data_IF_278975934266
#
_entry.id   IF_278975934266
#
_cell.length_a   1.000
_cell.length_b   1.000
_cell.length_c   1.000
_cell.angle_alpha   90.00
_cell.angle_beta   90.00
_cell.angle_gamma   90.00
#
_symmetry.space_group_name_H-M   'P 1'
#
loop_
_entity.id
_entity.type
_entity.pdbx_description
1 polymer ?
#
# COMPACT_ATOMS: atom_id res chain seq x y z
N UNK A 1 -50.79 -48.26 29.52
CA UNK A 1 -50.30 -47.58 28.13
C UNK A 1 -49.79 -46.37 28.45
N UNK A 2 -48.19 -46.23 28.23
CA UNK A 2 -46.92 -45.32 28.25
C UNK A 2 -46.57 -45.04 26.97
N UNK A 3 -46.99 -43.65 26.51
CA UNK A 3 -46.60 -43.24 25.46
C UNK A 3 -44.92 -42.88 25.46
N UNK A 4 -44.00 -43.16 24.64
CA UNK A 4 -42.67 -42.85 24.69
C UNK A 4 -42.96 -41.19 24.49
N UNK A 5 -42.46 -40.43 25.12
CA UNK A 5 -41.81 -38.77 24.71
C UNK A 5 -40.50 -38.76 23.99
N UNK A 6 -40.57 -38.60 22.58
CA UNK A 6 -39.45 -38.22 21.89
C UNK A 6 -38.76 -36.76 22.11
N UNK A 7 -37.77 -36.66 22.85
CA UNK A 7 -36.54 -35.95 22.33
C UNK A 7 -36.35 -35.53 20.86
N UNK A 8 -36.48 -34.20 20.92
CA UNK A 8 -36.25 -33.73 19.29
C UNK A 8 -34.76 -33.31 19.96
N UNK A 9 -33.45 -33.64 19.28
CA UNK A 9 -32.40 -32.77 19.97
C UNK A 9 -32.35 -31.65 18.90
N UNK A 10 -32.52 -30.30 19.15
CA UNK A 10 -32.08 -29.46 18.50
C UNK A 10 -30.69 -29.43 18.49
N UNK A 11 -29.73 -29.88 17.14
CA UNK A 11 -28.64 -29.30 17.11
C UNK A 11 -28.59 -27.43 16.42
N UNK A 12 -28.06 -27.34 18.08
CA UNK A 12 -27.54 -25.63 17.82
C UNK A 12 -26.07 -25.74 17.13
N UNK A 13 -26.19 -25.46 15.63
CA UNK A 13 -25.34 -24.90 14.75
C UNK A 13 -24.89 -24.04 15.50
N UNK A 14 -23.40 -24.24 15.94
CA UNK A 14 -22.75 -22.75 16.78
C UNK A 14 -22.49 -21.78 15.56
N UNK A 15 -22.91 -20.95 16.13
CA UNK A 15 -22.10 -19.09 15.47
C UNK A 15 -21.10 -19.54 14.98
N UNK A 16 -21.03 -19.31 13.63
CA UNK A 16 -19.34 -19.10 13.29
C UNK A 16 -18.86 -17.83 13.39
N UNK A 17 -18.12 -18.10 14.33
CA UNK A 17 -17.39 -16.74 15.23
C UNK A 17 -16.85 -15.85 13.66
N UNK A 18 -17.29 -14.48 13.72
CA UNK A 18 -17.24 -13.92 12.98
C UNK A 18 -15.17 -13.72 13.38
N UNK A 19 -14.51 -14.22 11.98
CA UNK A 19 -12.99 -13.98 12.08
C UNK A 19 -13.24 -12.44 11.88
N UNK A 20 -12.56 -11.90 13.09
CA UNK A 20 -12.87 -10.60 12.75
C UNK A 20 -11.81 -9.94 11.44
N UNK A 21 -12.66 -9.38 11.05
CA UNK A 21 -12.53 -9.28 9.45
C UNK A 21 -11.45 -8.13 9.46
N UNK A 22 -10.60 -8.02 8.35
CA UNK A 22 -9.60 -6.77 8.34
C UNK A 22 -10.42 -5.56 7.78
N UNK A 23 -10.31 -4.64 8.32
CA UNK A 23 -11.18 -3.44 7.91
C UNK A 23 -11.28 -3.26 6.47
N UNK A 24 -11.90 -2.21 5.79
CA UNK A 24 -11.89 -2.39 4.27
C UNK A 24 -10.30 -1.08 3.78
N UNK A 25 -9.93 -1.45 2.79
CA UNK A 25 -8.71 -0.85 2.62
C UNK A 25 -7.59 -2.03 2.07
N UNK A 26 -6.29 -1.42 1.55
CA UNK A 26 -5.35 -2.12 0.95
C UNK A 26 -4.89 -2.08 2.51
N UNK A 27 -4.21 -3.60 2.47
CA UNK A 27 -3.36 -4.19 4.06
C UNK A 27 -2.29 -4.36 3.28
N UNK A 28 -0.43 -4.47 3.61
CA UNK A 28 0.46 -4.66 3.25
C UNK A 28 1.19 -4.90 4.43
N UNK A 29 2.47 -5.85 4.11
CA UNK A 29 3.83 -6.34 4.47
C UNK A 29 4.65 -5.63 4.37
N UNK A 30 4.71 -4.30 3.74
CA UNK A 30 5.75 -3.73 2.91
C UNK A 30 7.05 -3.16 4.24
N UNK A 31 6.56 -2.51 4.89
CA UNK A 31 7.65 -2.49 5.81
C UNK A 31 8.27 -3.06 6.44
N UNK A 32 7.63 -4.31 7.14
CA UNK A 32 8.18 -5.75 7.34
C UNK A 32 9.08 -6.21 6.49
N UNK A 33 8.77 -6.28 5.09
CA UNK A 33 9.21 -6.68 4.49
C UNK A 33 10.80 -5.86 3.80
N UNK A 34 10.67 -4.62 4.01
CA UNK A 34 11.60 -3.61 3.53
C UNK A 34 12.91 -4.08 4.75
N UNK A 35 13.04 -3.97 5.58
CA UNK A 35 13.55 -4.06 7.11
C UNK A 35 13.74 -4.98 7.69
N UNK A 36 13.13 -6.26 7.64
CA UNK A 36 13.79 -8.10 7.81
C UNK A 36 15.08 -8.03 7.81
N UNK A 37 15.98 -7.87 6.22
CA UNK A 37 17.64 -7.80 6.45
C UNK A 37 18.47 -7.14 7.54
N UNK A 38 17.56 -5.64 7.62
CA UNK A 38 18.41 -4.82 8.25
C UNK A 38 18.58 -4.82 9.99
N UNK A 39 17.31 -6.17 10.09
CA UNK A 39 16.70 -6.04 11.79
C UNK A 39 17.56 -7.93 11.70
N UNK A 40 18.12 -8.14 10.73
CA UNK A 40 18.68 -9.74 11.18
C UNK A 40 17.14 -10.75 10.72
N UNK A 41 16.52 -10.82 10.39
CA UNK A 41 15.00 -11.15 10.26
C UNK A 41 15.15 -12.46 8.33
N UNK A 42 15.06 -13.17 8.31
CA UNK A 42 14.40 -13.78 7.29
C UNK A 42 12.95 -13.10 6.72
N UNK A 43 13.24 -12.50 5.19
CA UNK A 43 12.39 -11.65 4.49
C UNK A 43 11.04 -12.25 4.22
N UNK A 44 9.82 -11.80 4.81
CA UNK A 44 8.75 -12.62 4.42
C UNK A 44 8.76 -12.21 2.85
N UNK A 45 7.68 -12.99 2.64
CA UNK A 45 7.32 -12.50 1.52
C UNK A 45 6.12 -11.43 0.93
N UNK A 46 6.38 -10.83 0.28
CA UNK A 46 5.74 -9.37 -0.27
C UNK A 46 4.20 -9.81 -0.35
N UNK A 47 3.57 -9.24 0.37
CA UNK A 47 1.54 -9.46 0.10
C UNK A 47 1.23 -8.02 0.81
N UNK A 48 0.08 -7.70 -0.38
CA UNK A 48 -1.08 -6.98 -0.81
C UNK A 48 -1.89 -7.29 -0.71
N UNK A 49 -3.44 -7.26 0.23
CA UNK A 49 -4.50 -7.42 0.15
C UNK A 49 -5.68 -6.12 -0.36
N UNK A 50 -6.26 -6.36 -0.83
CA UNK A 50 -7.41 -5.17 -0.80
C UNK A 50 -8.47 -5.71 -0.33
N UNK A 51 -9.39 -5.26 0.81
CA UNK A 51 -10.40 -5.88 1.27
C UNK A 51 -11.42 -4.55 0.90
N UNK A 52 -13.03 -5.00 0.83
CA UNK A 52 -14.22 -4.45 0.55
C UNK A 52 -15.10 -4.12 1.03
N UNK A 53 -15.81 -3.34 1.44
CA UNK A 53 -17.34 -3.42 2.30
C UNK A 53 -17.38 -4.25 3.01
N UNK A 54 -18.11 -5.08 2.06
CA UNK A 54 -18.49 -6.64 2.17
C UNK A 54 -17.35 -7.59 3.09
N UNK A 55 -16.22 -7.10 3.36
CA UNK A 55 -15.67 -7.87 3.83
C UNK A 55 -14.70 -8.89 2.87
N UNK A 56 -15.33 -9.10 1.64
CA UNK A 56 -13.97 -9.33 1.01
C UNK A 56 -13.27 -9.13 0.62
N UNK A 57 -11.73 -10.46 0.20
CA UNK A 57 -10.91 -10.09 -0.50
C UNK A 57 -9.92 -10.22 -1.34
N UNK A 58 -9.01 -9.43 -2.26
CA UNK A 58 -8.19 -9.93 -3.41
C UNK A 58 -6.72 -9.51 -3.36
N UNK A 59 -6.26 -10.02 -3.86
CA UNK A 59 -4.55 -9.53 -4.19
C UNK A 59 -4.29 -8.66 -4.95
N UNK A 60 -3.36 -7.54 -4.02
CA UNK A 60 -3.16 -6.62 -4.86
C UNK A 60 -1.70 -6.56 -5.37
N UNK A 61 -1.45 -5.72 -6.23
CA UNK A 61 -0.25 -5.65 -6.58
C UNK A 61 0.40 -4.13 -6.24
N UNK A 62 2.13 -4.02 -6.42
CA UNK A 62 2.20 -2.81 -5.57
C UNK A 62 1.96 -1.31 -6.48
N UNK A 63 1.17 -1.57 -7.52
CA UNK A 63 0.87 -0.44 -8.57
C UNK A 63 -0.99 -0.50 -7.95
N UNK A 64 -1.49 -1.36 -6.98
CA UNK A 64 -2.86 -1.45 -6.76
C UNK A 64 -3.71 -2.35 -8.36
N UNK A 65 -3.09 -3.02 -8.85
CA UNK A 65 -3.98 -3.86 -9.64
C UNK A 65 -4.01 -5.37 -9.30
N UNK A 66 -5.00 -5.53 -9.40
CA UNK A 66 -5.69 -6.62 -9.04
C UNK A 66 -5.10 -8.05 -9.07
N UNK A 67 -4.84 -8.86 -8.41
CA UNK A 67 -4.14 -10.27 -9.07
C UNK A 67 -4.96 -11.22 -9.00
N UNK A 68 -6.65 -11.22 -9.41
CA UNK A 68 -8.04 -12.07 -8.96
C UNK A 68 -9.08 -11.69 -8.28
N UNK A 69 -9.82 -12.62 -8.89
CA UNK A 69 -10.74 -12.25 -8.61
C UNK A 69 -11.59 -11.64 -6.61
N UNK A 70 -12.79 -11.56 -6.35
CA UNK A 70 -13.17 -11.18 -4.75
C UNK A 70 -13.29 -12.56 -4.44
N UNK A 71 -12.77 -12.68 -3.13
CA UNK A 71 -13.17 -13.93 -2.35
C UNK A 71 -13.55 -13.49 -1.17
N UNK A 72 -14.58 -14.56 -0.25
CA UNK A 72 -14.86 -14.16 0.47
C UNK A 72 -14.86 -15.81 1.53
N UNK A 73 -13.32 -16.23 0.97
CA UNK A 73 -12.97 -17.50 2.03
C UNK A 73 -12.06 -16.87 3.06
N UNK A 74 -11.71 -17.45 4.17
CA UNK A 74 -10.32 -16.89 4.91
C UNK A 74 -9.39 -16.64 4.35
N UNK A 75 -8.76 -15.12 4.95
CA UNK A 75 -7.03 -14.64 3.94
C UNK A 75 -6.38 -16.06 4.67
N UNK A 76 -5.38 -16.66 3.91
CA UNK A 76 -4.52 -17.74 4.33
C UNK A 76 -3.93 -17.16 5.04
N UNK A 77 -3.21 -17.77 6.32
CA UNK A 77 -2.61 -17.09 7.38
C UNK A 77 -3.01 -15.84 8.55
N UNK A 78 -3.76 -15.25 8.39
CA UNK A 78 -4.46 -13.97 8.58
C UNK A 78 -4.22 -14.53 10.32
N UNK A 79 -3.22 -13.96 11.11
CA UNK A 79 -3.70 -14.34 12.37
C UNK A 79 -4.21 -12.58 13.18
N UNK A 80 -4.64 -12.41 14.49
CA UNK A 80 -4.08 -11.21 15.33
C UNK A 80 -2.75 -11.40 16.01
N UNK A 81 -2.19 -10.05 15.77
CA UNK A 81 -0.87 -9.70 16.04
C UNK A 81 -1.14 -9.96 17.45
N UNK A 82 0.41 -9.93 18.64
CA UNK A 82 0.46 -9.76 20.13
C UNK A 82 0.49 -8.19 20.27
N UNK A 83 -0.61 -7.42 20.94
CA UNK A 83 -0.77 -6.02 21.25
C UNK A 83 -1.48 -5.30 20.04
N UNK A 84 -1.99 -5.74 19.34
CA UNK A 84 -2.98 -5.25 18.42
C UNK A 84 -2.33 -5.14 17.23
N UNK A 85 -3.51 -5.21 16.05
CA UNK A 85 -2.90 -5.42 14.45
C UNK A 85 -3.41 -6.77 14.46
N UNK A 86 -2.93 -6.68 12.94
CA UNK A 86 -2.92 -7.96 12.12
C UNK A 86 -1.36 -8.43 11.06
N UNK A 87 -1.32 -10.22 11.11
CA UNK A 87 -0.36 -10.36 10.78
C UNK A 87 -0.07 -11.76 9.63
N UNK A 88 0.63 -11.85 8.90
CA UNK A 88 0.31 -13.56 8.15
C UNK A 88 1.79 -13.63 8.33
N UNK A 89 1.97 -15.07 9.04
CA UNK A 89 2.61 -15.21 9.48
C UNK A 89 3.30 -14.46 10.54
N UNK A 90 4.64 -14.51 10.60
CA UNK A 90 4.84 -13.19 11.85
C UNK A 90 5.25 -11.70 11.17
N UNK A 91 4.91 -11.49 10.25
CA UNK A 91 5.25 -10.44 9.37
C UNK A 91 3.78 -9.62 9.49
N UNK A 92 3.90 -8.43 10.12
CA UNK A 92 3.03 -7.29 10.29
C UNK A 92 2.21 -7.14 9.06
N UNK A 93 0.42 -6.94 8.63
CA UNK A 93 -0.10 -5.72 8.08
C UNK A 93 -0.37 -4.97 8.20
N UNK A 94 -0.18 -4.12 7.77
CA UNK A 94 -0.23 -2.27 7.74
C UNK A 94 -1.21 -1.71 6.72
N UNK A 95 -2.49 -1.30 7.13
CA UNK A 95 -3.69 -1.08 6.43
C UNK A 95 -2.67 0.37 6.00
N UNK A 96 -3.33 0.43 4.60
CA UNK A 96 -2.24 2.23 3.56
C UNK A 96 -3.74 3.00 3.70
N UNK A 97 -3.25 4.28 3.70
CA UNK A 97 -4.04 5.79 3.57
C UNK A 97 -4.08 5.64 1.75
N UNK A 98 -5.01 5.81 1.19
CA UNK A 98 -5.41 6.09 -0.15
C UNK A 98 -4.59 7.51 -0.42
N UNK A 99 -4.54 7.60 -1.65
CA UNK A 99 -3.40 9.04 -2.05
C UNK A 99 -3.72 9.76 -2.95
N UNK A 100 -3.87 10.52 -3.83
CA UNK A 100 -3.76 11.34 -5.32
C UNK A 100 -3.07 12.43 -5.40
N UNK A 101 -2.10 11.86 -6.36
CA UNK A 101 -0.96 12.61 -7.02
C UNK A 101 -1.34 12.79 -7.96
N UNK A 102 -0.12 14.65 -8.33
CA UNK A 102 -0.09 14.53 -9.91
C UNK A 102 1.37 14.69 -10.13
N UNK A 103 2.20 14.40 -11.41
CA UNK A 103 3.75 14.47 -11.64
C UNK A 103 3.51 15.33 -12.84
N UNK A 104 4.89 15.86 -13.13
CA UNK A 104 5.36 17.07 -14.11
C UNK A 104 6.50 16.66 -14.39
N UNK A 105 6.99 16.20 -15.60
CA UNK A 105 7.99 15.67 -15.79
C UNK A 105 8.67 16.72 -17.29
N UNK A 106 9.70 17.52 -17.12
CA UNK A 106 10.42 18.25 -18.01
C UNK A 106 10.58 17.54 -19.47
N UNK A 107 10.25 18.01 -20.42
CA UNK A 107 10.20 16.90 -21.90
C UNK A 107 11.54 17.32 -22.22
N UNK A 108 12.01 16.31 -23.11
CA UNK A 108 13.29 16.38 -23.99
C UNK A 108 13.82 18.12 -24.51
N UNK A 109 12.36 18.38 -25.42
CA UNK A 109 12.32 19.73 -26.24
C UNK A 109 11.96 20.87 -25.68
N UNK A 110 12.40 21.91 -25.23
CA UNK A 110 11.66 23.02 -25.01
C UNK A 110 10.86 23.83 -25.78
N UNK A 111 9.97 24.60 -25.70
CA UNK A 111 9.25 25.04 -25.98
C UNK A 111 9.71 26.12 -26.95
N UNK A 112 9.03 26.68 -28.51
CA UNK A 112 9.93 27.48 -29.31
C UNK A 112 10.15 28.70 -28.76
N UNK A 113 9.74 29.42 -27.53
CA UNK A 113 10.18 30.57 -27.26
C UNK A 113 11.58 30.65 -26.10
N UNK A 114 12.53 29.22 -26.26
CA UNK A 114 13.39 28.94 -25.36
C UNK A 114 13.11 28.76 -23.78
N UNK A 115 11.78 28.58 -23.62
CA UNK A 115 11.37 28.11 -22.17
C UNK A 115 11.89 26.44 -21.96
N UNK A 116 11.11 26.16 -20.78
CA UNK A 116 11.34 24.80 -20.40
C UNK A 116 9.61 24.56 -20.61
N UNK A 117 9.71 23.38 -21.30
CA UNK A 117 8.17 22.24 -21.41
C UNK A 117 8.14 21.00 -20.50
N UNK A 118 7.34 20.81 -20.45
CA UNK A 118 6.49 20.22 -19.25
C UNK A 118 5.53 18.71 -19.50
N UNK A 119 5.31 17.80 -19.06
CA UNK A 119 4.44 17.20 -18.79
C UNK A 119 3.49 17.49 -18.00
N UNK A 120 2.11 16.66 -17.72
CA UNK A 120 1.16 16.39 -16.34
C UNK A 120 0.34 15.69 -16.64
N UNK A 121 0.46 15.27 -15.68
CA UNK A 121 -0.42 13.56 -15.11
C UNK A 121 -1.26 14.15 -13.56
N UNK A 122 -2.16 13.93 -13.71
CA UNK A 122 -3.19 14.15 -12.86
C UNK A 122 -4.28 13.12 -12.02
N UNK A 123 -5.01 13.27 -10.82
CA UNK A 123 -5.38 12.49 -10.30
C UNK A 123 -4.89 10.56 -10.20
N UNK A 124 -3.30 10.72 -10.03
CA UNK A 124 -3.09 9.64 -10.02
C UNK A 124 -3.27 8.87 -8.28
N UNK A 125 -3.77 7.49 -8.87
CA UNK A 125 -4.23 6.87 -7.28
C UNK A 125 -2.99 6.27 -6.98
N UNK A 126 -2.78 6.07 -5.62
CA UNK A 126 -1.72 5.28 -5.26
C UNK A 126 -1.93 5.24 -3.58
N UNK A 127 -0.78 4.53 -2.82
CA UNK A 127 -1.37 4.10 -1.37
C UNK A 127 -0.41 4.06 -0.56
N UNK A 128 0.03 4.69 0.72
CA UNK A 128 1.29 4.99 0.96
C UNK A 128 1.62 4.21 2.29
N UNK A 129 1.62 2.24 1.31
CA UNK A 129 2.02 1.11 1.56
C UNK A 129 2.94 0.80 0.63
N UNK A 130 3.85 1.58 0.04
CA UNK A 130 4.57 0.92 -0.72
C UNK A 130 4.12 1.47 -1.85
N UNK A 131 2.96 1.90 -2.42
CA UNK A 131 2.26 1.97 -3.36
C UNK A 131 3.09 2.37 -5.02
N UNK A 132 2.67 2.29 -5.88
CA UNK A 132 3.65 2.84 -7.06
C UNK A 132 2.71 2.97 -8.20
N UNK A 133 3.04 4.33 -8.89
CA UNK A 133 2.18 4.27 -9.81
C UNK A 133 3.50 4.97 -11.29
N UNK A 134 3.51 4.38 -12.41
CA UNK A 134 4.13 4.73 -13.48
C UNK A 134 4.01 5.92 -14.52
N UNK A 135 4.51 7.11 -14.69
CA UNK A 135 4.27 8.04 -15.78
C UNK A 135 4.98 7.72 -16.82
N UNK A 136 4.26 7.22 -18.01
CA UNK A 136 5.22 7.35 -18.97
C UNK A 136 5.62 8.84 -19.64
N UNK A 137 7.04 8.92 -20.01
CA UNK A 137 7.28 10.04 -20.64
C UNK A 137 6.98 10.06 -22.66
N UNK A 138 6.03 8.56 -22.90
CA UNK A 138 6.09 8.45 -24.20
C UNK A 138 6.81 9.23 -25.50
N UNK A 139 8.29 8.87 -24.94
CA UNK A 139 9.06 9.39 -25.89
C UNK A 139 9.53 10.94 -25.77
N UNK A 140 8.57 11.90 -25.26
CA UNK A 140 8.92 12.88 -25.37
C UNK A 140 9.91 13.89 -23.96
N UNK A 141 9.54 12.81 -22.95
CA UNK A 141 9.95 12.92 -21.63
C UNK A 141 10.32 11.85 -21.16
N UNK A 142 11.49 11.64 -19.88
CA UNK A 142 11.57 10.21 -19.16
C UNK A 142 10.45 9.90 -18.51
N UNK A 143 10.52 8.10 -18.56
CA UNK A 143 9.89 7.35 -17.49
C UNK A 143 9.93 8.08 -16.39
N UNK A 144 9.19 7.86 -15.74
CA UNK A 144 9.18 8.36 -13.95
C UNK A 144 8.21 7.00 -13.50
N UNK A 145 8.71 6.44 -11.77
CA UNK A 145 7.46 6.10 -11.52
C UNK A 145 7.82 6.73 -9.67
N UNK A 146 6.72 7.07 -9.04
CA UNK A 146 6.54 7.70 -8.07
C UNK A 146 6.34 6.25 -6.97
N UNK A 147 6.78 6.64 -5.58
CA UNK A 147 6.72 5.43 -4.69
C UNK A 147 6.22 6.05 -3.31
N UNK A 148 5.05 5.77 -2.78
CA UNK A 148 4.73 6.45 -1.52
C UNK A 148 4.95 5.56 -0.10
N UNK A 149 5.77 5.92 0.75
CA UNK A 149 5.73 5.03 2.31
C UNK A 149 5.56 5.90 3.58
N UNK A 150 4.57 5.38 4.16
CA UNK A 150 4.62 5.71 5.54
C UNK A 150 5.62 4.67 6.55
N UNK A 151 6.54 5.23 6.32
CA UNK A 151 8.05 4.57 7.13
C UNK A 151 7.84 4.07 8.57
N UNK A 152 7.84 2.91 9.03
CA UNK A 152 8.20 2.82 10.50
C UNK A 152 9.75 2.32 9.99
N UNK A 153 10.53 2.82 10.72
CA UNK A 153 11.95 2.43 10.42
C UNK A 153 12.49 1.05 11.40
N UNK A 154 13.53 0.31 10.62
CA UNK A 154 13.97 -0.87 11.33
C UNK A 154 13.75 -0.55 13.14
N UNK A 155 13.49 -2.23 13.58
CA UNK A 155 13.49 -2.05 15.42
C UNK A 155 14.87 -1.67 15.45
N UNK A 156 14.69 -0.44 16.65
CA UNK A 156 15.89 0.05 17.36
C UNK A 156 16.31 1.26 16.62
N UNK A 157 15.72 1.24 15.28
CA UNK A 157 16.25 2.68 14.96
C UNK A 157 15.86 4.14 15.53
N UNK A 158 16.82 4.76 15.57
CA UNK A 158 16.97 6.91 16.37
C UNK A 158 15.90 7.47 15.48
N UNK A 159 15.16 6.91 13.90
CA UNK A 159 14.97 7.93 13.38
C UNK A 159 13.25 8.00 13.27
N UNK A 160 12.79 9.42 13.04
CA UNK A 160 11.29 9.51 13.50
C UNK A 160 10.76 8.72 11.87
N UNK A 161 9.29 8.22 12.65
CA UNK A 161 8.72 7.96 11.41
C UNK A 161 8.32 8.56 10.28
N UNK A 162 7.83 8.53 9.09
CA UNK A 162 8.23 9.18 8.03
C UNK A 162 7.09 9.26 6.96
N UNK A 163 6.61 9.72 6.47
CA UNK A 163 5.98 9.86 5.10
C UNK A 163 6.64 10.18 3.74
N UNK A 164 7.42 9.34 3.07
CA UNK A 164 8.03 9.71 2.24
C UNK A 164 7.61 9.71 0.60
N UNK A 165 8.16 10.30 -0.24
CA UNK A 165 7.58 10.55 -1.55
C UNK A 165 8.82 9.81 -2.28
N UNK A 166 8.92 8.85 -3.13
CA UNK A 166 10.56 8.81 -3.97
C UNK A 166 10.27 8.37 -5.32
N UNK A 167 11.01 9.05 -5.96
CA UNK A 167 11.15 8.92 -7.41
C UNK A 167 12.10 8.22 -8.10
N UNK A 168 11.80 7.45 -9.20
CA UNK A 168 12.41 6.28 -9.83
C UNK A 168 12.59 6.76 -11.30
N UNK A 169 13.87 6.12 -11.68
CA UNK A 169 13.65 6.62 -13.80
C UNK A 169 14.05 4.98 -13.79
N UNK A 170 15.28 4.54 -14.07
CA UNK A 170 15.48 3.53 -14.72
C UNK A 170 15.82 2.13 -13.92
N UNK A 171 15.56 2.39 -12.42
CA UNK A 171 16.30 1.43 -11.08
C UNK A 171 14.70 1.58 -10.53
N UNK A 172 13.89 0.13 -10.19
CA UNK A 172 12.49 0.15 -9.76
C UNK A 172 13.08 -0.36 -7.86
N UNK A 173 14.36 -0.19 -7.59
CA UNK A 173 14.96 -0.57 -6.38
C UNK A 173 15.20 0.54 -5.67
N UNK A 174 16.41 0.95 -6.40
CA UNK A 174 17.03 2.29 -5.63
C UNK A 174 16.26 3.90 -6.67
N UNK A 175 15.71 4.16 -5.32
CA UNK A 175 15.05 5.84 -5.67
C UNK A 175 16.49 6.96 -6.72
N UNK A 176 15.96 7.77 -7.51
CA UNK A 176 17.01 8.56 -7.75
C UNK A 176 16.84 9.71 -6.76
N UNK A 177 15.56 9.90 -6.48
CA UNK A 177 15.47 10.87 -5.13
C UNK A 177 14.54 10.58 -3.92
N UNK A 178 14.54 11.28 -2.94
CA UNK A 178 12.92 11.26 -2.30
C UNK A 178 12.86 12.53 -1.31
N UNK A 179 11.75 12.62 -0.97
CA UNK A 179 11.37 13.90 -0.04
C UNK A 179 10.49 13.24 1.10
N UNK A 180 10.81 13.82 2.06
CA UNK A 180 9.88 13.19 3.36
C UNK A 180 9.32 14.99 4.13
N UNK A 181 8.08 13.96 5.06
CA UNK A 181 7.32 14.47 5.37
C UNK A 181 6.83 14.04 7.26
N UNK A 182 6.01 14.53 8.18
CA UNK A 182 5.70 14.25 9.21
C UNK A 182 4.77 13.05 8.66
N UNK A 183 4.37 11.86 9.13
CA UNK A 183 3.86 10.72 8.65
C UNK A 183 2.43 10.33 8.65
N UNK A 184 1.70 11.92 9.83
CA UNK A 184 0.66 12.11 9.59
C UNK A 184 0.23 13.37 8.78
N UNK A 185 1.42 13.65 7.82
CA UNK A 185 1.54 15.36 6.93
C UNK A 185 -0.12 14.62 6.22
N UNK A 186 -0.68 15.12 5.78
CA UNK A 186 -1.99 15.44 4.73
C UNK A 186 -1.34 15.18 3.61
N UNK A 187 -0.02 15.80 2.66
CA UNK A 187 0.57 15.92 1.43
C UNK A 187 1.91 16.23 2.39
N UNK A 188 2.86 15.64 0.74
CA UNK A 188 4.23 15.48 0.70
C UNK A 188 4.55 15.63 -0.92
N UNK A 189 5.72 16.56 -0.91
CA UNK A 189 6.37 17.04 -2.79
C UNK A 189 7.23 16.69 -2.69
N UNK A 190 7.87 16.75 -3.77
CA UNK A 190 9.19 16.82 -4.48
C UNK A 190 9.09 17.68 -5.95
N UNK A 191 10.49 18.37 -5.74
CA UNK A 191 10.76 19.04 -7.10
C UNK A 191 12.31 18.61 -7.53
N UNK A 192 12.95 18.26 -8.52
CA UNK A 192 14.31 17.82 -8.92
C UNK A 192 14.58 18.82 -9.87
N UNK A 193 13.99 19.61 -10.08
CA UNK A 193 13.73 20.82 -11.28
C UNK A 193 13.39 19.74 -12.67
N UNK A 194 13.78 19.04 -12.86
CA UNK A 194 13.45 18.26 -13.95
C UNK A 194 12.10 17.07 -13.82
N UNK A 195 11.60 17.01 -12.33
CA UNK A 195 10.50 16.65 -12.11
C UNK A 195 9.52 16.96 -10.98
N UNK A 196 8.69 17.40 -10.76
CA UNK A 196 7.68 17.87 -10.26
C UNK A 196 6.70 16.73 -9.60
N UNK A 197 6.60 16.19 -8.33
CA UNK A 197 5.36 15.35 -7.50
C UNK A 197 4.98 16.11 -6.31
N UNK A 198 3.36 15.87 -6.11
CA UNK A 198 3.21 16.40 -5.22
C UNK A 198 2.09 15.22 -4.55
N UNK A 199 1.65 14.42 -3.47
CA UNK A 199 0.86 13.63 -3.26
C UNK A 199 0.07 13.85 -2.05
N UNK A 200 -1.52 14.05 -1.81
CA UNK A 200 -2.25 13.92 -1.08
C UNK A 200 -3.07 12.96 -0.45
N UNK A 201 -3.28 12.76 0.98
CA UNK A 201 -4.16 12.06 1.50
C UNK A 201 -5.77 12.27 0.90
N UNK A 202 -6.44 11.42 0.40
CA UNK A 202 -7.83 11.66 0.36
C UNK A 202 -8.66 11.33 1.21
N UNK A 203 -9.31 12.33 1.91
CA UNK A 203 -9.96 11.75 2.73
C UNK A 203 -11.27 11.39 2.65
N UNK A 204 -11.35 10.30 3.34
CA UNK A 204 -12.51 9.14 3.39
C UNK A 204 -13.36 9.12 4.26
#
# INVERSE_FOLDING_TARGET
MLRPIALIAFAFAAPVTAQSALPPGIWTNNEDVYFAEEEGREKAEWVALEVNDAGQWRGVDAFGEAQGEWSSAAIPGLTPREGGGWQIGESELRLSRPMSCWVSVRKFAGKPDGSTDWTFANKLEIFDQGGRVTVPGEGIAPDVTIRVRNVTWAAGSRNKPSLVLYVHKDDPVRAESYSWASPDASLVGVNLRWVQASCSRVDT
#
